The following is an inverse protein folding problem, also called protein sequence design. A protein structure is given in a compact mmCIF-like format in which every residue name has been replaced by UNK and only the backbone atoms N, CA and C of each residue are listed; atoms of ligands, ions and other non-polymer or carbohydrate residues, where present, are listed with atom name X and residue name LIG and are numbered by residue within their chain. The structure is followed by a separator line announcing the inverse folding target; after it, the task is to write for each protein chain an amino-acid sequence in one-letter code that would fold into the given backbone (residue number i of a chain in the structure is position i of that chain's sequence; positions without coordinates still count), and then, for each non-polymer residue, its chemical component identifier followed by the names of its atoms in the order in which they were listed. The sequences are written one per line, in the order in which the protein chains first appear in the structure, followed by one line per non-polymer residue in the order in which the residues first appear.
data_IF_612932741470
#
_entry.id   IF_612932741470
#
_cell.length_a   1.000
_cell.length_b   1.000
_cell.length_c   1.000
_cell.angle_alpha   90.00
_cell.angle_beta   90.00
_cell.angle_gamma   90.00
#
_symmetry.space_group_name_H-M   'P 1'
#
loop_
_entity.id
_entity.type
_entity.pdbx_description
1 polymer ?
#
# COMPACT_ATOMS: atom_id res chain seq x y z
N UNK A 1 14.86 -9.27 14.33
CA UNK A 1 15.56 -8.29 14.03
C UNK A 1 14.15 -7.57 12.85
N UNK A 2 13.91 -6.30 12.96
CA UNK A 2 12.84 -5.67 12.39
C UNK A 2 13.50 -5.07 10.92
N UNK A 3 13.13 -5.55 9.82
CA UNK A 3 13.58 -5.37 8.50
C UNK A 3 12.40 -3.71 8.19
N UNK A 4 13.64 -2.74 7.92
CA UNK A 4 13.12 -1.42 7.47
C UNK A 4 14.12 -1.02 6.19
N UNK A 5 12.91 -0.14 5.31
CA UNK A 5 13.84 0.38 3.98
C UNK A 5 13.04 1.73 3.91
N UNK A 6 13.66 2.73 3.36
CA UNK A 6 13.11 4.36 3.25
C UNK A 6 13.70 5.01 2.25
N UNK A 7 12.80 5.56 1.29
CA UNK A 7 13.49 6.88 0.41
C UNK A 7 12.89 7.90 0.81
N UNK A 8 13.12 8.69 -0.44
CA UNK A 8 12.63 10.10 0.02
C UNK A 8 10.91 10.22 -0.73
N UNK A 9 10.19 9.23 -0.92
CA UNK A 9 9.25 8.81 -1.54
C UNK A 9 8.16 8.35 -0.15
N UNK A 10 8.60 7.32 0.73
CA UNK A 10 8.10 6.32 1.65
C UNK A 10 9.41 6.09 2.77
N UNK A 11 8.46 4.98 3.74
CA UNK A 11 9.17 4.06 4.83
C UNK A 11 8.31 2.77 4.94
N UNK A 12 9.03 1.65 4.31
CA UNK A 12 8.79 0.17 4.54
C UNK A 12 8.67 -0.38 6.04
N UNK A 13 8.06 -0.82 6.45
CA UNK A 13 8.48 -2.12 7.55
C UNK A 13 7.95 -3.17 7.68
N UNK A 14 8.39 -4.21 8.33
CA UNK A 14 7.85 -5.50 9.00
C UNK A 14 7.47 -5.43 10.06
N UNK A 15 6.34 -5.53 11.10
CA UNK A 15 6.27 -6.16 12.35
C UNK A 15 4.78 -6.54 12.61
N UNK A 16 4.99 -7.68 13.61
CA UNK A 16 3.35 -8.36 13.74
C UNK A 16 3.07 -9.25 12.22
N UNK A 17 3.80 -9.46 11.76
CA UNK A 17 3.53 -10.17 10.47
C UNK A 17 2.87 -9.19 9.17
N UNK A 18 2.25 -7.88 9.93
CA UNK A 18 1.97 -6.60 8.88
C UNK A 18 3.19 -5.90 8.35
N UNK A 19 2.98 -6.14 7.21
CA UNK A 19 4.08 -4.91 5.77
C UNK A 19 3.43 -3.76 6.22
N UNK A 20 3.66 -2.42 7.14
CA UNK A 20 3.59 -1.21 6.81
C UNK A 20 5.00 -0.50 5.71
N UNK A 21 3.52 0.67 5.19
CA UNK A 21 4.22 1.22 4.13
C UNK A 21 3.22 2.62 3.91
N UNK A 22 3.87 3.34 4.68
CA UNK A 22 3.74 4.59 4.56
C UNK A 22 4.47 5.66 3.55
N UNK A 23 3.71 6.32 2.84
CA UNK A 23 3.96 7.50 2.38
C UNK A 23 4.55 8.70 2.84
N UNK A 24 5.66 9.42 1.83
CA UNK A 24 5.79 10.30 2.48
C UNK A 24 4.61 11.37 1.89
N UNK A 25 5.09 12.50 2.11
CA UNK A 25 3.79 14.18 1.44
C UNK A 25 4.04 13.68 -0.11
N UNK A 26 3.30 13.85 -0.60
CA UNK A 26 3.46 13.99 -1.85
C UNK A 26 1.72 14.31 -2.80
N UNK A 27 2.09 15.38 -3.91
CA UNK A 27 1.09 16.32 -4.04
C UNK A 27 0.30 15.32 -5.22
N UNK A 28 1.21 14.50 -6.00
CA UNK A 28 0.94 13.65 -6.96
C UNK A 28 1.80 12.39 -7.09
N UNK A 29 1.34 11.10 -7.13
CA UNK A 29 1.92 9.93 -7.20
C UNK A 29 1.83 10.06 -8.82
N UNK A 30 3.44 9.47 -9.05
CA UNK A 30 3.27 9.53 -10.64
C UNK A 30 3.92 8.22 -10.83
N UNK A 31 3.40 7.26 -12.22
CA UNK A 31 4.13 6.32 -12.76
C UNK A 31 5.77 5.98 -11.96
N UNK A 32 6.12 7.23 -12.28
CA UNK A 32 7.65 6.44 -11.63
C UNK A 32 8.05 6.34 -10.65
N UNK A 33 7.14 7.43 -9.52
CA UNK A 33 7.00 7.35 -8.26
C UNK A 33 6.61 5.62 -7.99
N UNK A 34 5.45 5.50 -8.63
CA UNK A 34 4.53 4.36 -7.67
C UNK A 34 5.73 2.92 -8.36
N UNK A 35 6.80 2.88 -9.54
CA UNK A 35 7.51 1.73 -9.64
C UNK A 35 8.93 1.85 -8.51
N UNK A 36 9.01 3.29 -8.79
CA UNK A 36 10.24 3.27 -6.89
C UNK A 36 9.44 2.63 -5.97
N UNK A 37 8.52 2.84 -5.68
CA UNK A 37 7.76 2.43 -4.14
C UNK A 37 7.67 0.93 -4.23
N UNK A 38 6.81 0.23 -5.55
CA UNK A 38 7.24 -0.99 -5.67
C UNK A 38 8.61 -1.66 -5.30
N UNK A 39 9.04 -1.39 -5.89
CA UNK A 39 10.92 -1.74 -5.77
C UNK A 39 11.24 -1.76 -3.83
N UNK A 40 11.20 -0.72 -3.77
CA UNK A 40 11.02 -0.23 -2.02
C UNK A 40 10.40 -1.50 -1.63
N UNK A 41 9.22 -1.79 -1.24
CA UNK A 41 8.77 -2.46 -0.36
C UNK A 41 9.17 -4.12 -0.93
N UNK A 42 9.40 -4.64 -2.08
CA UNK A 42 9.73 -5.77 -2.41
C UNK A 42 11.17 -5.93 -1.95
N UNK A 43 12.31 -5.07 -1.65
CA UNK A 43 13.50 -5.29 -1.47
C UNK A 43 13.55 -5.84 0.43
N UNK A 44 12.35 -5.71 1.02
CA UNK A 44 12.34 -6.26 2.60
C UNK A 44 11.46 -7.80 2.17
N UNK A 45 10.90 -7.71 1.44
CA UNK A 45 9.67 -9.23 1.60
C UNK A 45 10.76 -10.66 1.09
N UNK A 46 11.54 -10.18 0.50
CA UNK A 46 12.70 -11.81 0.80
C UNK A 46 12.42 -12.86 0.25
N UNK A 47 10.63 -12.28 -1.12
CA UNK A 47 9.68 -13.53 -1.58
C UNK A 47 8.83 -13.80 -0.87
N UNK A 48 8.46 -13.25 0.35
CA UNK A 48 7.24 -13.77 0.98
C UNK A 48 6.18 -12.67 1.17
N UNK A 49 4.99 -13.56 0.59
CA UNK A 49 3.42 -12.56 0.98
C UNK A 49 3.41 -12.10 2.08
N UNK A 50 2.88 -10.89 2.42
CA UNK A 50 2.34 -10.10 3.68
C UNK A 50 0.82 -9.53 3.52
N UNK A 51 0.10 -9.42 4.37
CA UNK A 51 -1.20 -8.44 4.48
C UNK A 51 -0.71 -7.02 4.67
N UNK A 52 -0.80 -6.12 4.37
CA UNK A 52 -0.13 -4.41 3.78
C UNK A 52 -0.91 -3.73 4.22
N UNK A 53 -0.39 -2.48 5.17
CA UNK A 53 -1.26 -1.58 5.32
C UNK A 53 -0.65 -0.48 4.53
N UNK A 54 -1.09 0.14 3.65
CA UNK A 54 -0.50 1.22 2.85
C UNK A 54 -1.39 2.72 3.37
N UNK A 55 -0.22 3.75 3.87
CA UNK A 55 -0.74 4.57 4.91
C UNK A 55 -0.56 5.67 3.32
N UNK A 56 -2.00 6.22 3.02
CA UNK A 56 -1.59 7.08 1.87
C UNK A 56 -2.47 8.45 2.57
N UNK A 57 -2.70 8.73 3.48
CA UNK A 57 -3.05 10.22 3.99
C UNK A 57 -2.42 11.23 3.54
N UNK A 58 -1.47 11.27 3.68
CA UNK A 58 0.00 12.17 2.68
C UNK A 58 -0.46 12.45 1.22
N UNK A 59 -1.29 11.47 1.04
CA UNK A 59 -1.02 11.61 -0.78
C UNK A 59 -2.19 12.24 -1.37
N UNK A 60 -1.67 13.38 -2.38
CA UNK A 60 -3.16 14.24 -2.59
C UNK A 60 -3.96 13.51 -4.03
N UNK A 61 -3.00 12.85 -4.62
CA UNK A 61 -3.89 12.07 -6.09
C UNK A 61 -3.01 11.67 -6.67
N UNK A 62 -3.16 11.37 -7.35
CA UNK A 62 -2.36 9.72 -7.85
C UNK A 62 -2.91 9.89 -9.47
N UNK A 63 -1.50 9.93 -10.58
CA UNK A 63 -1.42 9.33 -12.09
C UNK A 63 -2.54 8.65 -12.10
N UNK A 64 -3.59 8.33 -13.15
CA UNK A 64 -3.79 7.54 -13.84
C UNK A 64 -3.32 6.08 -14.26
N UNK A 65 -1.82 6.57 -14.87
CA UNK A 65 -0.83 5.48 -14.94
C UNK A 65 -0.53 4.66 -13.95
N UNK A 66 -0.12 5.46 -12.89
CA UNK A 66 0.46 5.15 -11.50
C UNK A 66 -0.66 3.75 -11.03
N UNK A 67 -1.84 4.71 -10.79
CA UNK A 67 -3.33 3.52 -10.11
C UNK A 67 -3.24 2.38 -10.92
N UNK A 68 -3.26 2.55 -12.70
CA UNK A 68 -3.12 1.31 -13.65
C UNK A 68 -2.04 0.80 -13.41
N UNK A 69 -0.95 1.00 -12.74
CA UNK A 69 0.36 -0.12 -12.47
C UNK A 69 0.02 -0.26 -11.25
N UNK A 70 -0.42 0.16 -10.43
CA UNK A 70 -0.58 -0.98 -9.03
C UNK A 70 -1.62 -1.55 -9.15
N UNK A 71 -2.63 -1.05 -9.50
CA UNK A 71 -3.86 -2.74 -9.83
C UNK A 71 -3.11 -3.90 -10.41
N UNK A 72 -2.17 -3.92 -11.54
CA UNK A 72 -1.49 -4.73 -12.37
C UNK A 72 -0.71 -5.52 -11.51
N UNK A 73 0.53 -4.31 -10.82
CA UNK A 73 2.08 -5.16 -10.21
C UNK A 73 1.63 -4.92 -8.66
N UNK A 74 0.57 -3.89 -7.72
CA UNK A 74 1.36 -3.74 -6.88
C UNK A 74 0.91 -4.77 -5.88
N UNK A 75 -0.36 -5.37 -6.40
CA UNK A 75 -0.11 -7.02 -5.42
C UNK A 75 0.28 -7.56 -5.07
N UNK A 76 1.59 -7.99 -6.09
CA UNK A 76 2.92 -9.11 -6.05
C UNK A 76 2.65 -8.98 -4.52
N UNK A 77 3.10 -10.04 -4.12
CA UNK A 77 3.44 -10.34 -2.82
C UNK A 77 2.93 -9.83 -1.64
N UNK A 78 1.37 -9.46 -2.30
CA UNK A 78 0.22 -8.56 -0.88
C UNK A 78 0.02 -10.21 -0.54
N UNK A 79 -0.89 -10.38 0.49
CA UNK A 79 -2.19 -11.63 1.05
C UNK A 79 -3.23 -10.99 1.03
N UNK A 80 -3.12 -9.12 1.45
CA UNK A 80 -4.24 -8.65 1.89
C UNK A 80 -3.81 -7.02 1.28
N UNK A 81 -4.52 -6.19 1.20
CA UNK A 81 -4.65 -4.48 1.28
C UNK A 81 -5.16 -3.91 2.23
N UNK A 82 -4.58 -3.26 3.32
CA UNK A 82 -5.61 -2.11 3.76
C UNK A 82 -4.99 -0.57 3.23
N UNK A 83 -5.97 0.16 2.77
CA UNK A 83 -5.72 1.39 2.06
C UNK A 83 -5.98 2.27 3.43
N UNK A 84 -5.45 2.89 4.30
CA UNK A 84 -5.20 3.88 5.81
C UNK A 84 -5.20 5.67 4.52
N UNK A 85 -6.54 5.80 4.90
CA UNK A 85 -7.07 7.52 3.91
C UNK A 85 -7.24 8.08 4.93
N UNK A 86 -7.09 9.59 4.25
CA UNK A 86 -8.39 10.76 4.93
C UNK A 86 -8.68 11.68 4.10
N UNK A 87 -10.40 12.08 4.60
CA UNK A 87 -10.94 13.05 3.90
C UNK A 87 -10.12 14.40 3.44
N UNK A 88 -10.27 15.16 2.59
CA UNK A 88 -10.94 14.70 1.37
C UNK A 88 -10.06 14.38 0.02
N UNK A 89 -9.14 14.32 -0.11
CA UNK A 89 -8.43 14.15 -1.05
C UNK A 89 -7.83 12.24 -1.54
N UNK A 90 -7.49 11.73 -0.16
CA UNK A 90 -7.29 10.36 -0.88
C UNK A 90 -8.55 9.59 -0.81
N UNK A 91 -9.44 9.47 -0.24
CA UNK A 91 -10.14 8.76 -0.31
C UNK A 91 -10.91 8.53 -2.14
N UNK A 92 -10.85 9.56 -2.47
CA UNK A 92 -11.54 9.83 -3.85
C UNK A 92 -10.64 8.98 -4.56
N UNK A 93 -9.17 9.04 -4.82
CA UNK A 93 -7.82 8.26 -5.33
C UNK A 93 -8.46 6.87 -4.85
N UNK A 94 -8.55 6.55 -3.71
CA UNK A 94 -8.47 5.28 -2.86
C UNK A 94 -9.55 4.28 -3.36
N UNK A 95 -10.92 5.37 -3.92
CA UNK A 95 -11.78 4.25 -4.56
C UNK A 95 -12.37 4.48 -6.04
N UNK A 96 -11.55 5.30 -6.57
CA UNK A 96 -11.06 4.98 -7.69
C UNK A 96 -10.01 3.89 -8.36
N UNK A 97 -9.30 3.52 -7.48
CA UNK A 97 -8.15 2.59 -7.61
C UNK A 97 -9.21 1.44 -7.24
N UNK A 98 -10.07 1.26 -5.83
CA UNK A 98 -11.23 0.15 -6.01
C UNK A 98 -11.91 -0.26 -6.91
N UNK A 99 -12.32 1.07 -7.64
CA UNK A 99 -13.52 0.88 -8.87
C UNK A 99 -13.00 0.01 -10.35
N UNK A 100 -11.61 0.96 -10.50
CA UNK A 100 -10.73 0.62 -11.74
C UNK A 100 -10.23 -0.37 -12.23
N UNK A 101 -9.73 -1.08 -10.74
CA UNK A 101 -8.89 -1.91 -10.43
C UNK A 101 -9.53 -3.37 -9.99
N UNK A 102 -9.50 -4.68 -10.87
CA UNK A 102 -9.74 -6.08 -10.26
C UNK A 102 -8.92 -6.25 -8.63
N UNK A 103 -9.32 -5.90 -7.68
CA UNK A 103 -7.69 -6.30 -6.83
C UNK A 103 -7.50 -7.65 -6.50
N UNK A 104 -6.07 -8.06 -7.15
CA UNK A 104 -6.00 -9.90 -7.04
C UNK A 104 -6.34 -10.56 -5.80
N UNK A 105 -5.88 -9.57 -4.53
CA UNK A 105 -6.08 -9.52 -3.11
C UNK A 105 -7.37 -8.78 -2.87
N UNK A 106 -7.75 -9.73 -1.41
CA UNK A 106 -8.74 -8.47 -0.56
C UNK A 106 -8.40 -7.70 -0.45
N UNK A 107 -8.61 -6.33 -0.56
CA UNK A 107 -8.27 -4.84 -0.50
C UNK A 107 -9.80 -4.27 -0.28
N UNK A 108 -9.38 -3.32 1.03
CA UNK A 108 -10.66 -2.52 1.64
C UNK A 108 -9.84 -1.16 2.30
N UNK A 109 -10.55 -0.12 2.56
CA UNK A 109 -10.42 1.64 2.54
C UNK A 109 -10.58 1.67 4.08
N UNK A 110 -9.74 2.16 4.86
CA UNK A 110 -9.96 2.68 6.05
C UNK A 110 -9.59 4.02 6.75
N UNK A 111 -10.63 4.37 7.17
CA UNK A 111 -10.19 5.82 7.80
C UNK A 111 -9.26 5.77 9.62
N UNK A 112 -9.54 4.50 10.04
CA UNK A 112 -9.16 3.92 11.36
C UNK A 112 -7.83 3.01 11.57
N UNK A 113 -6.76 3.10 11.62
CA UNK A 113 -6.08 2.50 11.73
C UNK A 113 -5.99 1.30 12.36
N UNK A 114 -6.92 1.20 13.73
CA UNK A 114 -7.38 0.12 14.05
C UNK A 114 -7.60 -1.43 13.77
N UNK A 115 -9.04 -0.33 13.05
CA UNK A 115 -9.85 -0.90 12.12
C UNK A 115 -9.53 -2.03 10.47
N UNK A 116 -8.22 -1.10 10.23
CA UNK A 116 -7.55 -1.61 8.99
C UNK A 116 -6.67 -2.46 9.58
N UNK A 117 -5.82 -2.45 10.86
CA UNK A 117 -5.19 -3.95 11.74
C UNK A 117 -6.23 -4.90 11.59
N UNK A 118 -6.79 -4.71 12.34
CA UNK A 118 -8.11 -5.85 12.82
C UNK A 118 -8.47 -6.47 11.55
N UNK A 119 -8.65 -5.89 10.36
CA UNK A 119 -9.28 -6.47 8.72
C UNK A 119 -7.69 -7.44 8.76
N UNK A 120 -6.33 -6.26 8.64
CA UNK A 120 -5.40 -7.44 8.23
C UNK A 120 -4.68 -8.35 8.64
N UNK A 121 -5.37 -8.55 10.20
CA UNK A 121 -4.78 -9.40 11.23
C UNK A 121 -5.68 -10.88 10.83
N UNK A 122 -6.17 -11.09 9.73
CA UNK A 122 -6.99 -12.55 9.64
C UNK A 122 -6.38 -12.88 8.53
N UNK A 123 -5.13 -12.58 7.88
CA UNK A 123 -4.40 -12.84 6.78
C UNK A 123 -2.85 -13.12 7.18
N UNK A 124 -2.75 -14.18 6.20
CA UNK A 124 -1.29 -14.71 7.10
C UNK A 124 -0.66 -14.61 6.00
N UNK A 125 1.15 -14.54 6.58
CA UNK A 125 2.20 -14.32 5.90
C UNK A 125 2.06 -15.74 4.40
N UNK A 126 2.76 -15.64 3.99
CA UNK A 126 2.79 -16.93 2.80
C UNK A 126 4.23 -16.58 1.76
N UNK A 127 4.63 -18.02 1.97
CA UNK A 127 6.19 -17.94 1.00
C UNK A 127 5.95 -18.67 0.10
#
# INVERSE_FOLDING_TARGET
MIKRAQNNFAEVWIENDILYFVYAPLENLSLKIAKNLLKLRLSIQNNKGYPILCDLREVIQADKEAMDYLAKEGSVQATAVALLVQYPHTKSTAQFYLSTSIPKVDTEVFEDKLKALEFLSNYPVKN
#
